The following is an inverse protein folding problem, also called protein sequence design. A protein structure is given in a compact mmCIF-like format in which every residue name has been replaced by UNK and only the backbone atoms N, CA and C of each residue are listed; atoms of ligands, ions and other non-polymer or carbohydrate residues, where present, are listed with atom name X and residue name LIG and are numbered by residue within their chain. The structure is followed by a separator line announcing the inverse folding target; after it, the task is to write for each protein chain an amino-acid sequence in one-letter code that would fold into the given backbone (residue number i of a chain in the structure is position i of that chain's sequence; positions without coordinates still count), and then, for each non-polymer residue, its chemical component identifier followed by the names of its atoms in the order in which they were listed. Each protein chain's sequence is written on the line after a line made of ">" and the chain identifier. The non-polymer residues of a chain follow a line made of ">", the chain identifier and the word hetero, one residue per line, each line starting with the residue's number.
data_IF_781002619428
#
_entry.id   IF_781002619428
#
_cell.length_a   1.000
_cell.length_b   1.000
_cell.length_c   1.000
_cell.angle_alpha   90.00
_cell.angle_beta   90.00
_cell.angle_gamma   90.00
#
_symmetry.space_group_name_H-M   'P 1'
#
loop_
_entity.id
_entity.type
_entity.pdbx_description
1 polymer ?
#
# COMPACT_ATOMS: atom_id res chain seq x y z
N UNK A 1 -46.32 48.68 -27.80
CA UNK A 1 -45.47 47.63 -26.54
C UNK A 1 -44.19 48.89 -27.02
N UNK A 2 -44.11 49.59 -26.00
CA UNK A 2 -42.75 49.89 -25.80
C UNK A 2 -41.51 49.04 -25.92
N UNK A 3 -40.65 49.06 -27.07
CA UNK A 3 -39.41 48.24 -27.02
C UNK A 3 -38.39 48.77 -26.11
N UNK A 4 -38.33 50.36 -25.80
CA UNK A 4 -37.35 50.84 -25.26
C UNK A 4 -37.63 50.16 -23.54
N UNK A 5 -38.86 50.39 -23.12
CA UNK A 5 -38.90 49.81 -21.58
C UNK A 5 -38.62 48.32 -21.69
N UNK A 6 -38.91 47.12 -22.55
CA UNK A 6 -38.92 46.22 -22.38
C UNK A 6 -37.33 45.50 -22.48
N UNK A 7 -35.96 46.74 -23.25
CA UNK A 7 -34.78 46.48 -23.28
C UNK A 7 -34.28 46.95 -21.85
N UNK A 8 -34.67 48.13 -21.20
CA UNK A 8 -34.38 48.57 -19.91
C UNK A 8 -34.45 47.43 -18.79
N UNK A 9 -35.56 47.06 -18.70
CA UNK A 9 -36.21 46.07 -17.68
C UNK A 9 -35.19 44.97 -18.06
N UNK A 10 -34.86 44.19 -19.40
CA UNK A 10 -34.35 43.36 -19.94
C UNK A 10 -32.22 43.40 -19.14
N UNK A 11 -32.13 44.81 -19.54
CA UNK A 11 -30.88 45.27 -18.88
C UNK A 11 -30.39 45.51 -17.51
N UNK A 12 -31.40 45.76 -17.03
CA UNK A 12 -31.31 45.63 -15.56
C UNK A 12 -31.69 44.15 -15.09
N UNK A 13 -32.48 44.00 -15.42
CA UNK A 13 -32.14 41.66 -15.13
C UNK A 13 -31.05 41.33 -15.49
N UNK A 14 -30.26 41.92 -16.55
CA UNK A 14 -28.82 41.44 -16.82
C UNK A 14 -27.83 41.62 -15.70
N UNK A 15 -28.00 42.99 -15.33
CA UNK A 15 -27.75 43.63 -14.24
C UNK A 15 -27.68 42.70 -12.40
N UNK A 16 -28.46 42.12 -12.45
CA UNK A 16 -29.10 41.49 -11.11
C UNK A 16 -28.52 39.93 -11.43
N UNK A 17 -27.91 39.97 -12.63
CA UNK A 17 -26.96 38.08 -12.64
C UNK A 17 -25.77 38.41 -13.00
N UNK A 18 -25.32 39.73 -13.94
CA UNK A 18 -23.61 39.83 -13.23
C UNK A 18 -23.18 40.67 -11.94
N UNK A 19 -22.43 38.92 -11.86
CA UNK A 19 -21.36 39.71 -9.76
C UNK A 19 -20.06 40.07 -10.03
N UNK A 20 -19.84 41.62 -9.91
CA UNK A 20 -18.21 41.91 -10.49
C UNK A 20 -17.57 41.55 -8.87
N UNK A 21 -16.59 40.82 -9.34
CA UNK A 21 -15.39 41.14 -8.31
C UNK A 21 -14.35 41.51 -8.80
N UNK A 22 -13.87 42.24 -7.32
CA UNK A 22 -12.14 42.36 -7.44
C UNK A 22 -11.05 41.52 -8.20
N UNK A 23 -11.29 40.34 -7.55
CA UNK A 23 -10.04 39.21 -7.88
C UNK A 23 -11.10 38.41 -8.69
N UNK A 24 -11.15 38.39 -9.68
CA UNK A 24 -11.38 36.87 -10.42
C UNK A 24 -11.83 35.65 -9.52
N UNK A 25 -12.61 34.43 -9.61
CA UNK A 25 -13.07 33.73 -9.27
C UNK A 25 -12.43 32.43 -9.80
N UNK A 26 -12.08 31.71 -9.54
CA UNK A 26 -11.32 29.96 -9.97
C UNK A 26 -12.69 29.33 -10.15
N UNK A 27 -13.39 28.88 -11.45
CA UNK A 27 -14.80 27.94 -11.34
C UNK A 27 -13.95 26.50 -11.76
N UNK A 28 -14.13 25.06 -11.55
CA UNK A 28 -13.73 24.19 -11.75
C UNK A 28 -15.41 23.19 -12.29
N UNK A 29 -16.14 23.71 -13.29
CA UNK A 29 -17.49 23.11 -13.99
C UNK A 29 -17.41 21.94 -13.95
N UNK A 30 -16.34 20.94 -13.83
CA UNK A 30 -16.36 19.45 -13.78
C UNK A 30 -16.79 18.62 -12.29
N UNK A 31 -16.20 20.05 -11.09
CA UNK A 31 -16.42 19.42 -9.59
C UNK A 31 -17.80 20.42 -9.25
N UNK A 32 -18.26 21.21 -9.76
CA UNK A 32 -19.47 22.17 -9.64
C UNK A 32 -18.84 23.06 -8.48
N UNK A 33 -17.68 23.18 -8.71
CA UNK A 33 -17.11 24.12 -7.63
C UNK A 33 -16.57 25.67 -7.96
N UNK A 34 -16.43 26.74 -7.04
CA UNK A 34 -16.10 28.09 -7.44
C UNK A 34 -15.23 28.51 -6.03
N UNK A 35 -13.91 29.10 -6.67
CA UNK A 35 -13.37 28.70 -5.16
C UNK A 35 -12.86 30.69 -5.16
N UNK A 36 -12.95 31.34 -4.43
CA UNK A 36 -12.94 32.75 -4.56
C UNK A 36 -11.77 33.32 -3.50
N UNK A 37 -10.82 33.37 -3.97
CA UNK A 37 -10.04 34.43 -3.05
C UNK A 37 -9.84 35.37 -2.40
N UNK A 38 -10.98 36.15 -2.46
CA UNK A 38 -11.51 37.30 -2.39
C UNK A 38 -11.24 37.43 -0.76
N UNK A 39 -10.76 38.58 0.12
CA UNK A 39 -11.25 38.86 1.56
C UNK A 39 -12.05 38.83 2.31
N UNK A 40 -12.48 37.99 3.38
CA UNK A 40 -13.81 37.96 3.92
C UNK A 40 -13.59 39.15 4.63
N UNK A 41 -14.51 40.03 4.48
CA UNK A 41 -14.94 41.62 5.57
C UNK A 41 -15.13 41.45 6.86
N UNK A 42 -14.34 41.61 7.63
CA UNK A 42 -14.61 40.93 9.24
C UNK A 42 -15.24 41.71 9.65
N UNK A 43 -16.11 43.34 9.89
CA UNK A 43 -16.58 43.63 10.34
C UNK A 43 -18.11 43.35 9.94
N UNK A 44 -18.50 42.99 8.68
CA UNK A 44 -20.07 42.92 7.98
C UNK A 44 -20.03 41.13 8.53
N UNK A 45 -19.07 40.40 8.61
CA UNK A 45 -18.91 39.23 8.82
C UNK A 45 -19.34 39.09 10.77
N UNK A 46 -18.76 39.93 11.63
CA UNK A 46 -18.86 39.68 12.74
C UNK A 46 -20.29 40.46 13.29
N UNK A 47 -20.47 41.38 12.67
CA UNK A 47 -22.30 42.42 12.56
C UNK A 47 -23.19 41.31 12.00
N UNK A 48 -23.56 40.69 11.16
CA UNK A 48 -24.41 40.29 10.43
C UNK A 48 -24.33 38.79 10.21
N UNK A 49 -23.28 37.53 10.59
CA UNK A 49 -22.46 36.42 9.94
C UNK A 49 -23.74 35.61 9.14
N UNK A 50 -24.45 35.30 9.36
CA UNK A 50 -25.36 34.18 8.32
C UNK A 50 -25.35 35.28 6.85
N UNK A 51 -26.39 36.96 7.35
CA UNK A 51 -26.35 37.24 6.39
C UNK A 51 -25.02 37.54 5.17
N UNK A 52 -23.99 37.92 6.06
CA UNK A 52 -22.63 38.11 5.08
C UNK A 52 -22.42 36.88 4.25
N UNK A 53 -22.82 35.86 5.17
CA UNK A 53 -22.02 34.39 4.59
C UNK A 53 -22.98 34.13 3.11
N UNK A 54 -24.63 34.52 3.38
CA UNK A 54 -25.55 34.05 2.19
C UNK A 54 -25.16 35.18 1.03
N UNK A 55 -24.84 36.05 1.44
CA UNK A 55 -24.54 37.21 0.34
C UNK A 55 -23.48 36.90 -0.64
N UNK A 56 -21.94 36.37 0.28
CA UNK A 56 -21.12 35.82 -0.17
C UNK A 56 -21.27 34.24 -1.44
N UNK A 57 -21.95 33.41 -0.85
CA UNK A 57 -22.41 32.44 -1.41
C UNK A 57 -23.88 32.41 -2.53
N UNK A 58 -24.64 33.39 -2.36
CA UNK A 58 -25.09 33.50 -3.40
C UNK A 58 -24.57 34.20 -5.04
N UNK A 59 -23.42 35.24 -4.91
CA UNK A 59 -22.58 35.63 -5.58
C UNK A 59 -21.68 34.37 -6.15
N UNK A 60 -21.11 33.62 -5.41
CA UNK A 60 -20.46 32.67 -6.33
C UNK A 60 -20.97 31.82 -7.11
N UNK A 61 -22.18 31.29 -6.69
CA UNK A 61 -23.23 30.16 -6.99
C UNK A 61 -24.05 31.22 -8.51
N UNK A 62 -24.05 32.47 -8.13
CA UNK A 62 -24.50 32.95 -9.78
C UNK A 62 -23.62 32.67 -10.76
N UNK A 63 -22.41 33.22 -10.52
CA UNK A 63 -20.90 32.99 -11.26
C UNK A 63 -20.93 31.28 -12.18
N UNK A 64 -21.56 30.97 -10.53
CA UNK A 64 -21.03 29.33 -11.24
C UNK A 64 -22.61 28.66 -12.53
N UNK A 65 -23.16 29.32 -11.84
CA UNK A 65 -25.02 28.87 -12.50
C UNK A 65 -24.67 29.61 -14.02
N UNK A 66 -24.00 30.50 -13.89
CA UNK A 66 -23.68 31.82 -15.40
C UNK A 66 -22.77 30.77 -16.17
N UNK A 67 -21.29 30.19 -15.98
CA UNK A 67 -20.46 29.49 -16.60
C UNK A 67 -21.17 27.89 -16.82
N UNK A 68 -22.04 27.28 -16.55
CA UNK A 68 -22.96 25.83 -16.59
C UNK A 68 -24.30 26.46 -17.74
N UNK A 69 -24.74 27.47 -17.81
CA UNK A 69 -26.00 28.12 -19.11
C UNK A 69 -25.07 28.52 -20.20
N UNK A 70 -23.61 28.40 -19.98
CA UNK A 70 -22.70 28.93 -21.09
C UNK A 70 -22.18 27.75 -21.93
N UNK A 71 -22.43 26.10 -21.24
CA UNK A 71 -22.02 25.08 -21.68
C UNK A 71 -22.83 24.91 -22.83
N UNK A 72 -22.57 24.03 -24.01
CA UNK A 72 -22.88 23.25 -24.47
C UNK A 72 -24.59 22.10 -23.97
N UNK A 73 -25.70 22.16 -24.66
CA UNK A 73 -26.63 21.90 -24.59
C UNK A 73 -27.22 20.46 -25.36
N UNK A 74 -27.35 19.27 -24.64
CA UNK A 74 -27.75 18.39 -25.62
C UNK A 74 -29.08 18.11 -25.34
N UNK A 75 -30.17 17.44 -26.08
CA UNK A 75 -31.24 17.08 -25.67
C UNK A 75 -31.40 15.34 -26.20
N UNK A 76 -32.08 14.92 -24.94
CA UNK A 76 -31.68 13.56 -24.85
C UNK A 76 -33.19 12.71 -24.70
N UNK A 77 -33.27 11.59 -24.94
CA UNK A 77 -34.77 11.07 -24.77
C UNK A 77 -35.17 11.67 -23.20
N UNK A 78 -34.49 11.83 -21.81
CA UNK A 78 -34.95 12.08 -20.53
C UNK A 78 -34.64 13.58 -20.36
N UNK A 79 -34.16 14.36 -21.50
CA UNK A 79 -34.20 15.58 -20.98
C UNK A 79 -33.38 16.61 -21.61
N UNK A 80 -32.88 17.80 -21.24
CA UNK A 80 -31.61 18.94 -21.73
C UNK A 80 -30.47 18.48 -20.80
N UNK A 81 -29.33 18.23 -21.20
CA UNK A 81 -28.42 17.98 -20.59
C UNK A 81 -26.71 18.93 -21.13
N UNK A 82 -26.30 19.59 -20.17
CA UNK A 82 -25.08 19.80 -20.35
C UNK A 82 -23.88 19.37 -20.37
N UNK A 83 -23.41 19.65 -21.17
CA UNK A 83 -22.17 18.99 -22.07
C UNK A 83 -20.67 19.75 -20.98
N UNK A 84 -20.90 19.40 -19.55
CA UNK A 84 -19.15 19.73 -18.90
C UNK A 84 -17.83 19.45 -19.46
N UNK A 85 -17.38 20.29 -18.64
CA UNK A 85 -16.00 20.05 -18.95
C UNK A 85 -15.38 19.04 -18.04
N UNK A 86 -14.26 18.56 -18.34
CA UNK A 86 -13.41 17.42 -17.41
C UNK A 86 -12.95 18.53 -16.28
N UNK A 87 -12.73 17.86 -15.02
CA UNK A 87 -12.98 18.02 -13.81
C UNK A 87 -10.86 18.72 -13.97
N UNK A 88 -11.00 20.09 -13.90
CA UNK A 88 -9.50 20.61 -14.02
C UNK A 88 -8.55 20.41 -12.56
N UNK A 89 -9.51 20.07 -11.25
CA UNK A 89 -8.74 20.51 -10.15
C UNK A 89 -8.01 18.75 -10.04
N UNK A 90 -6.64 18.52 -9.55
CA UNK A 90 -6.08 17.97 -9.81
C UNK A 90 -6.47 16.83 -8.36
N UNK A 91 -7.19 16.16 -8.33
CA UNK A 91 -7.40 14.89 -7.12
C UNK A 91 -6.75 14.05 -6.92
N UNK A 92 -6.28 13.16 -5.81
CA UNK A 92 -5.65 12.30 -5.49
C UNK A 92 -6.02 10.82 -5.98
N UNK A 93 -5.71 10.13 -6.63
CA UNK A 93 -6.33 8.76 -6.54
C UNK A 93 -6.68 7.84 -5.97
N UNK A 94 -7.46 7.36 -5.43
CA UNK A 94 -8.07 6.30 -4.11
C UNK A 94 -6.89 4.75 -4.49
N UNK A 95 -6.90 4.63 -5.87
CA UNK A 95 -6.30 3.41 -6.17
C UNK A 95 -4.68 3.76 -7.07
N UNK A 96 -3.92 2.89 -7.07
CA UNK A 96 -2.50 2.94 -8.01
C UNK A 96 -3.00 2.49 -8.98
N UNK A 97 -1.90 3.46 -9.87
CA UNK A 97 -2.52 3.03 -11.43
C UNK A 97 -2.61 1.35 -11.60
N UNK A 98 -3.16 0.61 -12.45
CA UNK A 98 -2.90 -0.79 -13.07
C UNK A 98 -1.69 -1.02 -13.33
N UNK A 99 -0.62 -1.89 -12.57
CA UNK A 99 0.26 -2.32 -12.94
C UNK A 99 0.45 -2.94 -14.62
N UNK A 100 1.47 -2.49 -15.35
CA UNK A 100 1.35 -3.34 -16.50
C UNK A 100 1.04 -4.44 -16.45
N UNK A 101 0.98 -5.43 -17.07
CA UNK A 101 1.02 -7.49 -16.88
C UNK A 101 2.13 -7.49 -17.37
N UNK A 102 2.73 -8.06 -16.58
CA UNK A 102 4.02 -8.74 -16.07
C UNK A 102 3.96 -9.92 -17.61
N UNK A 103 4.74 -9.69 -18.17
CA UNK A 103 4.97 -10.96 -19.47
C UNK A 103 5.18 -12.26 -19.20
N UNK A 104 4.42 -13.09 -19.29
CA UNK A 104 4.35 -14.58 -19.37
C UNK A 104 5.89 -14.73 -20.07
N UNK A 105 6.50 -16.14 -19.73
CA UNK A 105 7.48 -17.20 -20.07
C UNK A 105 7.24 -17.17 -21.63
N UNK A 106 5.82 -17.89 -22.23
CA UNK A 106 5.96 -17.36 -23.63
C UNK A 106 5.97 -16.70 -24.62
N UNK A 107 5.02 -15.22 -23.70
CA UNK A 107 5.51 -13.98 -24.45
C UNK A 107 6.71 -13.85 -24.69
N UNK A 108 7.62 -14.04 -23.53
CA UNK A 108 9.38 -13.41 -23.38
C UNK A 108 9.75 -14.03 -24.29
N UNK A 109 9.36 -15.11 -24.78
CA UNK A 109 9.77 -16.60 -25.70
C UNK A 109 9.61 -15.82 -26.90
N UNK A 110 8.31 -15.67 -27.23
CA UNK A 110 7.67 -15.02 -28.56
C UNK A 110 8.42 -13.74 -28.70
N UNK A 111 8.27 -12.92 -28.19
CA UNK A 111 9.26 -11.56 -28.32
C UNK A 111 10.23 -11.58 -28.97
N UNK A 112 11.41 -12.29 -28.33
CA UNK A 112 12.66 -12.72 -28.35
C UNK A 112 12.99 -13.29 -29.43
N UNK A 113 11.97 -14.59 -30.32
CA UNK A 113 11.93 -15.23 -31.65
C UNK A 113 11.62 -14.84 -32.41
N UNK A 114 10.72 -13.08 -32.05
CA UNK A 114 9.85 -12.30 -32.96
C UNK A 114 8.69 -13.27 -33.54
N UNK A 115 7.73 -13.91 -33.15
CA UNK A 115 6.79 -15.10 -33.27
C UNK A 115 5.70 -14.31 -32.84
N UNK A 116 5.12 -13.57 -34.14
CA UNK A 116 3.80 -12.96 -34.29
C UNK A 116 2.68 -13.96 -33.67
N UNK A 117 1.49 -12.88 -32.84
CA UNK A 117 0.92 -13.69 -32.85
C UNK A 117 -0.50 -14.08 -33.86
N UNK A 118 -0.72 -15.45 -33.66
CA UNK A 118 -1.54 -15.72 -34.75
C UNK A 118 -3.12 -15.26 -34.32
N UNK A 119 -3.99 -15.26 -35.60
CA UNK A 119 -5.06 -14.40 -35.61
C UNK A 119 -5.90 -15.66 -34.75
N UNK A 120 -7.10 -14.96 -34.72
CA UNK A 120 -8.00 -15.71 -33.53
C UNK A 120 -8.73 -16.77 -34.90
N UNK A 121 -8.80 -17.93 -34.36
CA UNK A 121 -9.02 -18.85 -35.40
C UNK A 121 -10.45 -19.19 -34.97
N UNK A 122 -11.55 -19.36 -35.93
CA UNK A 122 -13.00 -19.53 -35.59
C UNK A 122 -13.19 -20.85 -34.64
N UNK A 123 -14.55 -20.78 -34.25
CA UNK A 123 -14.58 -21.88 -33.68
C UNK A 123 -15.17 -23.04 -34.18
N UNK A 124 -15.71 -22.95 -35.83
CA UNK A 124 -15.97 -23.86 -36.14
C UNK A 124 -15.34 -24.44 -37.04
N UNK A 125 -14.98 -25.72 -37.73
CA UNK A 125 -13.97 -26.27 -38.80
C UNK A 125 -14.75 -27.14 -39.29
N UNK A 126 -14.47 -27.36 -40.70
CA UNK A 126 -14.98 -28.57 -41.82
C UNK A 126 -14.79 -29.46 -41.41
N UNK A 127 -15.41 -30.53 -40.91
CA UNK A 127 -15.25 -32.00 -40.81
C UNK A 127 -15.09 -32.93 -42.04
N UNK A 128 -14.20 -33.25 -42.90
CA UNK A 128 -13.97 -33.70 -44.25
C UNK A 128 -14.62 -35.18 -44.42
N UNK A 129 -14.40 -35.82 -43.12
CA UNK A 129 -15.40 -37.26 -43.49
C UNK A 129 -17.26 -37.06 -42.85
N UNK A 130 -17.67 -36.25 -42.55
CA UNK A 130 -19.10 -35.60 -41.91
C UNK A 130 -19.32 -34.60 -43.13
N UNK A 131 -19.08 -33.91 -43.73
CA UNK A 131 -19.29 -32.83 -44.74
C UNK A 131 -19.80 -31.93 -43.96
N UNK A 132 -19.62 -31.64 -42.59
CA UNK A 132 -20.17 -30.79 -41.64
C UNK A 132 -19.41 -30.18 -40.62
N UNK A 133 -19.98 -28.24 -40.53
CA UNK A 133 -19.02 -27.78 -39.92
C UNK A 133 -19.19 -28.18 -38.59
N UNK A 134 -18.17 -28.62 -37.73
CA UNK A 134 -18.38 -28.96 -36.39
C UNK A 134 -17.32 -27.99 -35.40
N UNK A 135 -17.29 -28.00 -34.20
CA UNK A 135 -17.22 -27.11 -33.35
C UNK A 135 -15.54 -27.82 -32.86
N UNK A 136 -14.53 -26.90 -32.77
CA UNK A 136 -12.98 -27.14 -32.87
C UNK A 136 -12.94 -28.02 -31.28
N UNK A 137 -13.75 -27.56 -30.21
CA UNK A 137 -13.85 -27.45 -29.12
C UNK A 137 -14.96 -27.15 -28.35
N UNK A 138 -15.44 -27.75 -27.38
CA UNK A 138 -16.88 -27.55 -27.02
C UNK A 138 -18.04 -29.56 -27.08
N UNK A 139 -19.07 -28.77 -26.94
CA UNK A 139 -19.92 -30.17 -26.86
C UNK A 139 -19.40 -30.89 -28.35
N UNK A 140 -19.64 -32.00 -28.75
CA UNK A 140 -19.25 -32.72 -29.71
C UNK A 140 -18.31 -32.20 -30.39
N UNK A 141 -16.82 -31.63 -29.85
CA UNK A 141 -16.08 -30.98 -30.36
C UNK A 141 -15.17 -32.01 -31.26
N UNK A 142 -14.52 -31.37 -32.53
CA UNK A 142 -13.41 -32.32 -33.19
C UNK A 142 -12.19 -32.69 -32.35
N UNK A 143 -12.16 -32.29 -31.44
CA UNK A 143 -10.54 -32.19 -30.03
C UNK A 143 -10.84 -33.69 -29.15
N UNK A 144 -12.19 -34.32 -29.88
CA UNK A 144 -12.54 -35.90 -29.36
C UNK A 144 -12.69 -37.06 -29.91
N UNK A 145 -12.48 -36.73 -31.08
CA UNK A 145 -12.61 -37.56 -32.08
C UNK A 145 -12.12 -38.74 -31.68
N UNK A 146 -10.44 -38.86 -31.52
CA UNK A 146 -10.07 -39.58 -31.29
C UNK A 146 -10.11 -40.58 -29.94
N UNK A 147 -11.16 -40.42 -29.28
CA UNK A 147 -12.16 -41.20 -28.37
C UNK A 147 -13.06 -41.61 -28.15
N UNK A 148 -13.98 -41.27 -29.28
CA UNK A 148 -15.22 -41.61 -30.06
C UNK A 148 -14.96 -42.50 -31.16
N UNK A 149 -13.87 -42.55 -31.50
CA UNK A 149 -13.62 -43.67 -32.72
C UNK A 149 -13.85 -45.14 -32.16
N UNK A 150 -14.72 -46.03 -33.57
CA UNK A 150 -15.20 -47.00 -33.11
C UNK A 150 -13.86 -48.35 -33.58
N UNK A 151 -13.05 -47.68 -34.28
CA UNK A 151 -11.29 -48.36 -34.36
C UNK A 151 -10.71 -47.92 -34.41
N UNK A 152 -9.59 -48.50 -33.55
CA UNK A 152 -8.13 -47.86 -33.32
C UNK A 152 -7.15 -48.47 -33.59
N UNK A 153 -6.15 -48.10 -34.56
CA UNK A 153 -5.23 -48.78 -34.87
C UNK A 153 -4.29 -48.92 -33.51
N UNK A 154 -4.14 -50.21 -33.35
CA UNK A 154 -2.87 -50.47 -32.19
C UNK A 154 -1.34 -51.21 -32.67
N UNK A 155 -0.24 -50.31 -32.33
CA UNK A 155 0.70 -51.14 -32.82
C UNK A 155 1.26 -52.51 -32.00
N UNK A 156 1.48 -53.32 -33.48
CA UNK A 156 1.86 -55.26 -32.70
C UNK A 156 2.95 -55.03 -31.03
N UNK A 157 3.72 -54.11 -31.10
CA UNK A 157 4.58 -54.14 -29.53
C UNK A 157 3.85 -53.63 -28.46
N UNK A 158 2.44 -52.64 -28.57
CA UNK A 158 1.52 -52.53 -27.86
C UNK A 158 0.94 -53.64 -26.71
N UNK A 159 1.04 -53.14 -25.06
CA UNK A 159 0.54 -53.96 -24.01
C UNK A 159 -0.96 -54.55 -24.06
N UNK A 160 -1.20 -55.92 -23.84
CA UNK A 160 -2.39 -56.72 -24.16
C UNK A 160 -3.82 -56.06 -23.63
N UNK A 161 -2.92 -55.53 -22.50
CA UNK A 161 -4.42 -54.69 -21.80
C UNK A 161 -4.71 -53.00 -22.46
N UNK A 162 -3.59 -52.76 -23.39
CA UNK A 162 -3.43 -50.93 -23.30
C UNK A 162 -5.30 -50.89 -24.42
N UNK A 163 -5.61 -49.98 -23.48
CA UNK A 163 -7.40 -48.99 -23.67
C UNK A 163 -6.57 -47.78 -24.78
N UNK A 164 -6.46 -47.38 -25.94
CA UNK A 164 -6.45 -46.71 -26.88
C UNK A 164 -7.12 -45.26 -26.43
N UNK A 165 -8.47 -45.82 -25.91
CA UNK A 165 -9.18 -44.40 -25.70
C UNK A 165 -9.13 -43.72 -24.52
N UNK A 166 -8.58 -44.30 -23.42
CA UNK A 166 -8.13 -44.43 -22.53
C UNK A 166 -7.27 -43.69 -22.17
N UNK A 167 -5.95 -44.35 -23.12
CA UNK A 167 -4.53 -43.40 -22.97
C UNK A 167 -5.07 -41.85 -23.66
N UNK A 168 -5.76 -41.45 -24.61
CA UNK A 168 -6.42 -40.69 -25.66
C UNK A 168 -6.62 -39.41 -23.91
N UNK A 169 -7.54 -39.92 -23.68
CA UNK A 169 -8.28 -39.41 -22.45
C UNK A 169 -7.39 -38.68 -21.51
N UNK A 170 -6.23 -39.40 -21.22
CA UNK A 170 -5.49 -39.63 -20.11
C UNK A 170 -4.37 -38.13 -20.62
N UNK A 171 -4.13 -38.70 -22.19
CA UNK A 171 -2.88 -37.66 -22.25
C UNK A 171 -3.91 -36.40 -22.34
N UNK A 172 -4.43 -36.05 -23.51
CA UNK A 172 -5.82 -34.60 -23.15
C UNK A 172 -5.83 -34.02 -21.55
N UNK A 173 -5.92 -35.12 -20.71
CA UNK A 173 -5.96 -34.11 -19.56
C UNK A 173 -4.10 -34.44 -18.50
N UNK A 174 -3.98 -34.74 -18.85
CA UNK A 174 -2.53 -34.38 -18.99
C UNK A 174 -1.55 -32.92 -19.49
N UNK A 175 -1.74 -32.69 -20.75
CA UNK A 175 -1.81 -31.68 -21.37
C UNK A 175 -2.61 -30.17 -20.61
N UNK A 176 -3.71 -30.76 -20.36
CA UNK A 176 -4.16 -29.75 -19.69
C UNK A 176 -3.57 -29.48 -17.78
N UNK A 177 -3.68 -30.08 -17.31
CA UNK A 177 -2.85 -30.08 -15.87
C UNK A 177 -1.49 -29.28 -16.29
N UNK A 178 -0.70 -29.70 -17.25
CA UNK A 178 0.60 -29.21 -17.46
C UNK A 178 0.16 -27.67 -18.09
N UNK A 179 -0.74 -27.47 -18.61
CA UNK A 179 -1.29 -25.71 -18.96
C UNK A 179 -1.33 -25.19 -17.72
N UNK A 180 -2.22 -25.72 -16.53
CA UNK A 180 -2.43 -25.52 -15.31
C UNK A 180 -1.64 -24.78 -14.32
N UNK A 181 -0.72 -25.77 -14.56
CA UNK A 181 0.58 -25.44 -13.70
C UNK A 181 1.56 -24.51 -14.54
N UNK A 182 1.61 -24.60 -15.47
CA UNK A 182 2.68 -23.55 -16.22
C UNK A 182 1.97 -21.73 -16.01
N UNK A 183 0.61 -22.19 -15.89
CA UNK A 183 -0.21 -20.87 -15.53
C UNK A 183 -0.01 -20.39 -13.93
N UNK A 184 -0.01 -21.36 -13.13
CA UNK A 184 0.03 -21.25 -11.99
C UNK A 184 1.76 -21.02 -11.60
N UNK A 185 2.68 -21.18 -12.06
CA UNK A 185 3.72 -20.85 -12.02
C UNK A 185 4.54 -19.49 -12.96
N UNK A 186 3.67 -19.18 -14.05
CA UNK A 186 3.62 -17.61 -14.46
C UNK A 186 2.95 -16.87 -13.28
N UNK A 187 1.51 -17.41 -12.50
CA UNK A 187 1.42 -16.01 -11.63
C UNK A 187 2.44 -16.01 -10.48
N UNK A 188 2.96 -17.55 -10.16
CA UNK A 188 3.82 -17.20 -9.02
C UNK A 188 4.86 -16.35 -8.94
N UNK A 189 5.55 -16.13 -10.29
CA UNK A 189 6.69 -15.42 -10.64
C UNK A 189 6.13 -14.27 -10.88
N UNK A 190 5.22 -14.01 -11.41
CA UNK A 190 4.73 -12.82 -11.35
C UNK A 190 4.26 -11.75 -10.13
N UNK A 191 4.14 -12.73 -9.25
CA UNK A 191 3.48 -12.42 -7.44
C UNK A 191 5.03 -12.25 -7.24
N UNK A 192 6.06 -13.15 -7.34
CA UNK A 192 7.07 -12.41 -6.76
C UNK A 192 7.70 -11.58 -7.30
N UNK A 193 8.19 -11.32 -8.79
CA UNK A 193 8.41 -10.04 -9.12
C UNK A 193 7.97 -8.94 -8.65
N UNK A 194 6.58 -8.78 -8.37
CA UNK A 194 5.73 -7.81 -7.91
C UNK A 194 6.13 -7.40 -6.32
N UNK A 195 6.62 -8.50 -5.66
CA UNK A 195 7.00 -8.23 -4.71
C UNK A 195 8.61 -8.16 -4.43
N UNK A 196 9.21 -8.17 -5.11
CA UNK A 196 10.92 -7.94 -5.41
C UNK A 196 10.47 -6.46 -5.74
N UNK A 197 10.04 -5.99 -6.41
CA UNK A 197 9.64 -4.52 -6.57
C UNK A 197 9.23 -3.60 -5.32
N UNK A 198 8.28 -3.73 -4.58
CA UNK A 198 8.04 -3.69 -3.50
C UNK A 198 8.69 -3.45 -2.56
N UNK A 199 9.73 -4.10 -2.22
CA UNK A 199 11.35 -4.91 -1.33
C UNK A 199 11.94 -4.05 -1.89
N UNK A 200 12.58 -3.56 -3.13
CA UNK A 200 13.35 -2.70 -3.93
C UNK A 200 12.65 -1.34 -3.09
N UNK A 201 11.85 -0.50 -3.10
CA UNK A 201 11.43 0.21 -2.73
C UNK A 201 11.51 0.61 -1.35
N UNK A 202 11.24 -0.42 -0.50
CA UNK A 202 11.49 -0.12 1.01
C UNK A 202 13.14 -0.33 1.52
N UNK A 203 13.64 -1.07 0.66
CA UNK A 203 15.09 -0.99 1.09
C UNK A 203 15.69 -0.04 0.44
N UNK A 204 15.65 0.72 -0.66
CA UNK A 204 16.16 2.17 -0.52
C UNK A 204 15.81 2.86 0.70
N UNK A 205 14.79 3.16 1.18
CA UNK A 205 14.65 3.95 2.36
C UNK A 205 15.27 3.42 3.23
N UNK A 206 15.49 2.42 3.47
CA UNK A 206 16.12 1.79 4.71
C UNK A 206 17.52 1.92 4.82
N UNK A 207 18.27 1.92 3.16
CA UNK A 207 19.41 2.30 3.39
C UNK A 207 19.68 3.74 3.24
N UNK A 208 19.31 4.88 2.54
CA UNK A 208 18.60 5.92 3.00
C UNK A 208 18.56 6.53 4.74
N UNK A 209 17.38 5.74 5.44
CA UNK A 209 17.96 5.88 6.83
C UNK A 209 19.34 5.77 7.53
N UNK A 210 19.67 4.42 7.05
CA UNK A 210 21.21 3.96 7.33
C UNK A 210 22.39 4.83 7.17
N UNK A 211 22.23 5.32 5.55
CA UNK A 211 23.61 5.80 5.30
C UNK A 211 22.88 7.57 6.09
N UNK A 212 22.02 7.94 6.59
CA UNK A 212 21.34 9.17 6.63
C UNK A 212 22.38 9.28 8.42
N UNK A 213 21.92 8.01 9.20
CA UNK A 213 22.73 7.82 10.90
C UNK A 213 23.81 7.59 10.79
N UNK A 214 24.45 6.98 9.22
CA UNK A 214 26.24 7.22 9.32
C UNK A 214 26.53 8.42 9.34
N UNK A 215 26.36 9.15 8.11
CA UNK A 215 26.49 10.50 8.23
C UNK A 215 26.14 11.67 9.91
N UNK A 216 25.03 11.42 10.20
CA UNK A 216 25.02 11.65 11.62
C UNK A 216 26.05 11.60 12.36
N UNK A 217 26.47 10.52 12.85
CA UNK A 217 27.68 10.11 12.89
C UNK A 217 29.28 10.38 13.31
N UNK A 218 29.35 10.33 11.65
CA UNK A 218 30.34 10.81 11.35
C UNK A 218 30.67 12.16 12.16
N UNK A 219 29.77 13.08 10.95
CA UNK A 219 29.82 14.54 11.53
C UNK A 219 29.92 14.98 13.17
N UNK A 220 29.03 14.45 13.93
CA UNK A 220 29.48 14.61 15.34
C UNK A 220 30.56 13.71 15.76
N UNK A 221 31.73 12.89 14.97
CA UNK A 221 32.65 12.46 15.82
C UNK A 221 33.88 13.61 14.88
N UNK A 222 33.63 13.93 14.13
CA UNK A 222 34.30 14.87 12.88
C UNK A 222 34.75 15.89 13.90
N UNK A 223 33.25 16.50 14.88
CA UNK A 223 33.17 17.89 15.61
C UNK A 223 33.65 17.78 16.77
N UNK A 224 33.20 16.75 17.19
CA UNK A 224 34.28 16.32 18.34
C UNK A 224 35.69 16.26 18.45
N UNK A 225 36.21 16.05 17.49
CA UNK A 225 38.02 16.12 16.98
C UNK A 225 38.72 17.38 16.86
N UNK A 226 37.48 17.94 16.02
CA UNK A 226 37.95 19.45 15.77
C UNK A 226 38.11 20.23 16.83
N UNK A 227 36.71 20.08 17.83
CA UNK A 227 36.68 21.04 18.99
C UNK A 227 37.81 20.85 20.41
N UNK A 228 38.21 19.57 20.00
CA UNK A 228 39.83 18.90 20.93
C UNK A 228 40.93 19.71 20.63
N UNK A 229 41.01 20.32 19.94
CA UNK A 229 42.09 21.07 19.50
C UNK A 229 41.88 22.75 19.43
N UNK A 230 40.77 23.13 20.41
CA UNK A 230 40.56 24.67 20.46
C UNK A 230 39.79 25.36 19.57
N UNK A 231 39.70 24.94 18.08
CA UNK A 231 39.32 25.67 17.14
C UNK A 231 37.62 24.85 17.31
N UNK A 232 36.47 25.34 17.24
CA UNK A 232 35.02 24.60 17.08
C UNK A 232 34.61 25.44 15.89
N UNK A 233 33.91 24.31 15.05
CA UNK A 233 33.42 24.60 13.82
C UNK A 233 32.08 25.43 13.87
N UNK A 234 31.70 26.06 13.29
CA UNK A 234 30.60 26.84 13.34
C UNK A 234 29.24 25.90 13.14
N UNK A 235 28.12 26.46 13.34
CA UNK A 235 26.71 25.61 13.25
C UNK A 235 26.35 26.22 12.26
N UNK A 236 25.83 24.86 11.22
CA UNK A 236 25.35 25.18 10.53
C UNK A 236 23.58 25.18 10.97
N UNK A 237 22.69 26.18 9.64
CA UNK A 237 21.44 26.29 9.91
C UNK A 237 20.92 25.07 9.42
N UNK A 238 19.80 24.64 10.13
CA UNK A 238 19.07 23.50 10.49
C UNK A 238 19.71 22.13 10.87
N UNK A 239 20.94 21.98 11.77
CA UNK A 239 21.37 21.22 12.24
C UNK A 239 21.11 20.94 13.93
N UNK A 240 20.43 19.96 14.21
CA UNK A 240 19.96 19.50 14.97
C UNK A 240 20.73 19.47 16.38
N UNK A 241 20.40 20.11 17.32
CA UNK A 241 20.66 20.09 18.65
C UNK A 241 21.39 18.96 19.07
N UNK A 242 22.87 18.97 19.47
CA UNK A 242 23.20 17.66 20.06
C UNK A 242 22.51 17.32 21.77
N UNK A 243 22.38 15.88 21.69
CA UNK A 243 21.50 15.22 22.91
C UNK A 243 22.87 14.93 23.42
N UNK A 244 23.49 15.60 24.45
CA UNK A 244 24.14 14.67 25.47
C UNK A 244 23.52 13.86 26.06
N UNK A 245 24.34 12.65 25.58
CA UNK A 245 24.59 11.13 26.67
C UNK A 245 24.08 11.69 28.23
N UNK A 246 22.89 11.68 28.54
CA UNK A 246 22.39 11.73 30.42
C UNK A 246 22.51 10.31 30.70
N UNK A 247 22.87 9.43 30.50
CA UNK A 247 23.29 7.97 31.11
C UNK A 247 24.54 8.31 31.57
N UNK A 248 24.13 8.52 32.91
CA UNK A 248 25.31 7.63 33.68
C UNK A 248 25.53 6.71 33.78
N UNK A 249 26.47 6.10 33.32
CA UNK A 249 27.07 4.76 33.78
C UNK A 249 27.49 4.38 35.28
N UNK A 250 26.98 3.39 36.35
CA UNK A 250 27.39 3.24 37.25
C UNK A 250 28.65 2.43 37.57
N UNK A 251 29.85 3.22 37.84
CA UNK A 251 30.90 2.17 38.01
C UNK A 251 30.98 0.67 37.97
N UNK A 252 32.06 0.22 37.24
CA UNK A 252 31.95 -0.99 37.30
C UNK A 252 32.72 -1.63 38.40
N UNK A 253 33.01 -0.98 39.54
CA UNK A 253 32.88 -1.57 40.92
C UNK A 253 32.19 -0.77 41.88
N UNK A 254 31.61 -1.55 43.05
CA UNK A 254 30.53 -0.93 43.94
C UNK A 254 30.45 -1.74 44.68
N UNK A 255 30.52 -1.20 46.48
CA UNK A 255 30.45 -2.29 47.33
C UNK A 255 29.61 -2.88 47.80
N UNK A 256 29.80 -4.40 48.27
CA UNK A 256 29.45 -5.38 48.39
C UNK A 256 27.79 -5.39 48.42
N UNK A 257 27.20 -4.20 49.54
CA UNK A 257 26.70 -3.98 50.07
C UNK A 257 25.29 -3.72 49.24
N UNK A 258 25.74 -2.53 48.28
CA UNK A 258 25.06 -1.90 47.36
C UNK A 258 24.60 -2.66 46.17
N UNK A 259 25.77 -3.89 45.83
CA UNK A 259 25.26 -5.00 44.60
C UNK A 259 24.46 -5.84 45.49
N UNK A 260 24.28 -6.03 46.92
CA UNK A 260 23.42 -7.49 47.33
C UNK A 260 21.94 -6.32 47.75
N UNK A 261 21.71 -4.97 47.41
CA UNK A 261 20.68 -4.67 47.73
C UNK A 261 20.17 -3.98 46.12
N UNK A 262 21.25 -4.17 45.47
CA UNK A 262 20.42 -3.99 43.78
C UNK A 262 20.00 -5.55 43.50
N UNK A 263 20.93 -6.74 43.92
CA UNK A 263 20.05 -8.04 43.80
C UNK A 263 18.48 -8.47 44.25
N UNK A 264 18.81 -7.64 45.39
CA UNK A 264 17.45 -8.10 46.11
C UNK A 264 16.10 -7.24 45.68
N UNK A 265 16.43 -5.84 45.13
CA UNK A 265 15.55 -4.95 44.66
C UNK A 265 15.10 -5.90 43.04
N UNK A 266 16.02 -6.25 42.75
CA UNK A 266 15.25 -7.05 41.39
C UNK A 266 14.56 -8.60 41.65
N UNK A 267 14.82 -9.25 42.80
CA UNK A 267 14.33 -10.73 43.17
C UNK A 267 13.04 -9.48 44.13
N UNK A 268 12.93 -8.29 44.72
CA UNK A 268 11.37 -8.30 45.03
C UNK A 268 10.56 -8.01 43.93
N UNK A 269 11.54 -6.97 42.36
CA UNK A 269 10.34 -6.73 41.36
C UNK A 269 10.10 -7.67 40.40
N UNK A 270 10.96 -8.64 40.86
CA UNK A 270 10.35 -10.63 40.12
C UNK A 270 9.47 -11.04 40.75
N UNK A 271 9.22 -10.95 42.34
CA UNK A 271 8.52 -11.89 43.21
C UNK A 271 7.14 -10.63 43.02
N UNK A 272 7.50 -9.89 43.31
CA UNK A 272 6.07 -8.28 43.45
C UNK A 272 5.49 -8.31 42.06
N UNK A 273 5.35 -8.84 41.18
CA UNK A 273 3.44 -9.22 40.81
C UNK A 273 3.27 -10.64 40.16
N UNK A 274 2.27 -11.09 40.38
CA UNK A 274 1.11 -10.81 40.68
C UNK A 274 0.10 -12.24 41.46
N UNK A 275 0.18 -12.23 42.52
CA UNK A 275 -0.88 -12.94 43.81
C UNK A 275 -1.51 -12.43 44.73
N UNK A 276 -1.52 -10.79 44.62
CA UNK A 276 -2.14 -9.90 45.86
C UNK A 276 -3.14 -9.43 44.81
N UNK A 277 -3.54 -9.74 44.16
CA UNK A 277 -5.33 -9.49 43.47
C UNK A 277 -6.37 -10.79 43.77
N UNK A 278 -7.10 -10.21 44.95
CA UNK A 278 -7.80 -11.77 45.49
C UNK A 278 -8.30 -11.94 44.03
N UNK A 279 -8.78 -13.10 43.92
CA UNK A 279 -9.55 -13.85 43.28
C UNK A 279 -9.77 -15.22 43.44
N UNK A 280 -11.22 -14.73 44.60
CA UNK A 280 -11.56 -16.08 45.02
C UNK A 280 -11.85 -17.17 44.23
N UNK A 281 -10.79 -18.25 43.92
CA UNK A 281 -11.80 -19.68 43.13
C UNK A 281 -11.52 -20.30 44.64
N UNK A 282 -12.85 -20.84 44.33
CA UNK A 282 -13.35 -22.05 45.77
C UNK A 282 -12.25 -23.58 45.06
N UNK A 283 -12.14 -23.52 46.62
CA UNK A 283 -11.63 -25.16 46.81
C UNK A 283 -11.50 -26.23 46.56
N UNK A 284 -13.03 -26.16 45.16
CA UNK A 284 -13.72 -27.30 45.13
C UNK A 284 -13.79 -27.90 43.67
N UNK A 285 -12.12 -27.85 43.04
CA UNK A 285 -11.87 -28.33 41.72
C UNK A 285 -11.35 -29.16 41.60
N UNK A 286 -11.21 -30.71 40.81
CA UNK A 286 -9.97 -31.25 40.96
C UNK A 286 -8.91 -31.37 40.41
N UNK A 287 -9.01 -30.32 39.58
CA UNK A 287 -7.05 -30.41 38.98
C UNK A 287 -6.47 -29.20 39.51
N UNK A 288 -6.07 -28.35 40.40
CA UNK A 288 -5.39 -27.62 40.80
C UNK A 288 -4.08 -27.72 40.72
N UNK A 289 -3.18 -29.26 40.17
CA UNK A 289 -1.65 -29.41 40.57
C UNK A 289 -1.21 -29.23 38.68
N UNK A 290 -1.97 -29.08 38.00
CA UNK A 290 -1.27 -29.10 36.54
C UNK A 290 -0.89 -28.36 35.88
N UNK A 291 -1.72 -26.52 36.08
CA UNK A 291 -0.36 -25.68 35.31
C UNK A 291 -0.14 -24.67 35.81
N UNK A 292 1.00 -24.36 36.32
CA UNK A 292 1.80 -23.78 36.67
C UNK A 292 2.89 -22.89 35.85
N UNK A 293 2.65 -23.33 34.60
CA UNK A 293 3.44 -22.65 33.33
C UNK A 293 3.32 -21.23 32.82
N UNK A 294 2.35 -20.14 33.38
CA UNK A 294 1.95 -19.34 33.23
C UNK A 294 1.61 -18.11 34.36
N UNK A 295 2.08 -18.56 35.50
CA UNK A 295 2.13 -17.53 36.81
C UNK A 295 3.28 -16.30 36.72
N UNK A 296 3.69 -16.33 35.84
CA UNK A 296 5.02 -15.18 35.41
C UNK A 296 4.99 -14.34 34.08
N UNK A 297 4.51 -13.47 33.98
CA UNK A 297 4.24 -12.47 32.90
C UNK A 297 5.85 -12.22 32.86
N UNK A 298 6.59 -12.97 31.94
CA UNK A 298 7.96 -13.14 31.31
C UNK A 298 8.48 -11.36 30.32
N UNK A 299 7.41 -11.22 30.02
CA UNK A 299 7.88 -10.05 29.03
C UNK A 299 7.68 -9.03 29.88
N UNK A 300 6.73 -9.22 31.29
CA UNK A 300 6.94 -7.89 31.87
C UNK A 300 8.32 -7.34 32.64
N UNK A 301 8.88 -9.23 33.23
CA UNK A 301 9.72 -9.18 33.59
C UNK A 301 11.20 -8.94 33.07
N UNK A 302 11.38 -9.00 31.86
CA UNK A 302 12.15 -9.42 30.87
C UNK A 302 12.25 -7.31 30.78
N UNK A 303 11.07 -6.74 30.71
CA UNK A 303 11.00 -5.33 30.16
C UNK A 303 11.76 -4.60 31.04
N UNK A 304 11.32 -5.08 32.78
CA UNK A 304 11.69 -4.30 33.81
C UNK A 304 13.19 -4.41 34.11
N UNK A 305 13.80 -5.46 34.24
CA UNK A 305 14.96 -6.05 34.12
C UNK A 305 16.23 -5.32 32.87
N UNK A 306 15.26 -5.19 31.80
CA UNK A 306 16.17 -4.53 30.47
C UNK A 306 15.69 -3.38 30.17
N UNK A 307 15.28 -2.62 30.89
CA UNK A 307 14.73 -1.02 31.19
C UNK A 307 14.20 -0.60 29.77
N UNK A 308 13.17 -1.77 29.06
CA UNK A 308 12.41 -1.58 28.10
C UNK A 308 12.93 -2.13 26.84
N UNK A 309 14.00 -2.78 26.43
CA UNK A 309 15.10 -3.57 25.90
C UNK A 309 15.16 -4.65 24.80
N UNK A 310 13.78 -5.43 25.81
CA UNK A 310 13.90 -6.78 25.20
C UNK A 310 15.03 -7.75 25.57
N UNK A 311 15.02 -9.03 25.36
CA UNK A 311 16.23 -10.18 25.60
C UNK A 311 17.08 -9.67 24.64
N UNK A 312 16.91 -9.21 23.66
CA UNK A 312 18.54 -8.75 22.80
C UNK A 312 19.60 -7.76 23.92
N UNK A 313 18.83 -7.25 24.86
CA UNK A 313 19.76 -6.52 25.48
C UNK A 313 20.62 -7.38 26.85
N UNK A 314 20.14 -8.39 26.81
CA UNK A 314 21.02 -9.44 27.72
C UNK A 314 22.09 -9.78 27.52
N UNK A 315 22.23 -10.21 25.77
CA UNK A 315 23.71 -10.89 24.92
C UNK A 315 24.34 -9.66 25.10
N UNK A 316 24.23 -8.54 25.33
CA UNK A 316 25.75 -7.56 25.12
C UNK A 316 26.42 -7.66 26.13
N UNK A 317 26.24 -8.48 27.52
CA UNK A 317 26.76 -7.87 28.45
C UNK A 317 27.49 -9.27 28.86
N UNK A 318 27.69 -10.09 28.22
CA UNK A 318 28.60 -10.97 28.54
C UNK A 318 29.79 -11.70 27.42
N UNK A 319 30.52 -10.84 27.35
CA UNK A 319 31.72 -11.93 26.23
C UNK A 319 32.35 -10.83 25.63
N UNK A 320 33.63 -10.50 26.24
CA UNK A 320 34.88 -10.29 25.41
C UNK A 320 35.76 -10.38 26.61
N UNK A 321 36.45 -11.45 26.64
CA UNK A 321 37.67 -12.06 27.11
C UNK A 321 38.94 -11.91 26.66
N UNK A 322 39.74 -10.93 27.54
CA UNK A 322 41.21 -10.42 26.91
C UNK A 322 41.78 -10.77 25.77
N UNK A 323 42.50 -9.85 25.42
CA UNK A 323 43.73 -9.74 24.30
C UNK A 323 44.85 -9.63 24.99
N UNK A 324 45.34 -10.81 25.31
CA UNK A 324 46.77 -10.93 25.68
C UNK A 324 47.51 -9.37 25.11
N UNK A 325 48.30 -9.01 26.08
CA UNK A 325 49.36 -8.33 25.53
C UNK A 325 50.57 -9.13 24.96
N UNK A 326 51.51 -8.18 24.26
CA UNK A 326 52.71 -8.63 23.93
C UNK A 326 53.83 -8.84 24.86
N UNK A 327 54.77 -9.26 24.60
CA UNK A 327 56.15 -9.12 24.78
C UNK A 327 57.18 -9.46 23.65
N UNK A 328 58.45 -9.18 23.05
CA UNK A 328 59.41 -9.49 22.82
C UNK A 328 59.74 -10.76 22.73
#
# INVERSE_FOLDING_TARGET
>A
MDVSVILEQSGQRQKAIAVEREIPVDIDLGLLAVFDPSPIDLDTYQTDRERALLDHARDGIQLLVNDIWSQPTRVVDDGVIADLPPISTALPREKPLPKLAAMTKWQAFAKAKGIAPKAKKDKMVYDEEKQEWVPRWGFKGKNRDAEGQWLHEVKPTADTDFDPRAAARSERKARSLKNESQRLANLQRAAANAAKQTQQSASKQTEREKRKGELERTLKSTKRSTASLGRFDDKLQGEGREKNIKRKFEANEVSSSAERNKSLSILSSIGATPSNKRAKVSDDAPNARQQTKGLVNERKAIKGLTGGRGVVGMDKRGGKGGKRGGKR
#
